data_IF_891577251854
#
_entry.id   IF_891577251854
#
_cell.length_a   1.000
_cell.length_b   1.000
_cell.length_c   1.000
_cell.angle_alpha   90.00
_cell.angle_beta   90.00
_cell.angle_gamma   90.00
#
_symmetry.space_group_name_H-M   'P 1'
#
loop_
_entity.id
_entity.type
_entity.pdbx_description
1 polymer ?
#
# COMPACT_ATOMS: atom_id res chain seq x y z
N UNK A 1 17.95 13.75 37.49
CA UNK A 1 17.36 12.32 37.56
C UNK A 1 15.77 12.55 37.75
N UNK A 2 15.40 13.09 38.54
CA UNK A 2 13.75 13.24 38.35
C UNK A 2 12.91 13.27 37.44
N UNK A 3 13.23 14.17 36.04
CA UNK A 3 13.00 14.63 35.32
C UNK A 3 13.18 13.91 33.98
N UNK A 4 14.00 12.86 33.95
CA UNK A 4 14.23 12.13 32.66
C UNK A 4 12.69 10.79 33.08
N UNK A 5 13.07 10.34 34.69
CA UNK A 5 12.31 9.18 34.89
C UNK A 5 10.85 9.60 34.77
N UNK A 6 10.44 11.19 35.09
CA UNK A 6 9.27 11.49 34.72
C UNK A 6 8.58 11.37 33.09
N UNK A 7 9.68 11.73 32.11
CA UNK A 7 9.66 11.57 30.61
C UNK A 7 9.61 10.23 30.14
N UNK A 8 10.43 9.00 30.77
CA UNK A 8 10.12 7.67 30.54
C UNK A 8 8.84 7.26 30.93
N UNK A 9 7.93 7.83 32.36
CA UNK A 9 6.81 7.33 32.26
C UNK A 9 5.69 7.72 31.41
N UNK A 10 5.93 9.18 30.95
CA UNK A 10 5.27 9.58 30.59
C UNK A 10 5.36 9.19 28.94
N UNK A 11 6.06 9.05 28.48
CA UNK A 11 6.44 7.59 27.21
C UNK A 11 6.23 7.05 27.29
N UNK A 12 6.04 5.94 28.24
CA UNK A 12 5.47 4.74 27.74
C UNK A 12 3.82 4.70 28.15
N UNK A 13 3.04 5.46 29.11
CA UNK A 13 1.80 5.94 28.87
C UNK A 13 1.08 6.27 27.19
N UNK A 14 2.13 7.47 27.13
CA UNK A 14 1.66 7.86 25.40
C UNK A 14 1.82 6.38 24.31
N UNK A 15 2.99 5.67 24.69
CA UNK A 15 2.94 4.14 23.76
C UNK A 15 2.56 3.35 23.91
N UNK A 16 1.62 3.24 25.02
CA UNK A 16 0.68 2.33 25.26
C UNK A 16 -1.00 2.82 24.51
N UNK A 17 -1.23 3.90 24.80
CA UNK A 17 -2.43 4.43 23.94
C UNK A 17 -2.23 4.73 22.62
N UNK A 18 -1.14 5.00 21.96
CA UNK A 18 -0.50 4.81 21.13
C UNK A 18 -0.94 3.31 20.24
N UNK A 19 -0.57 2.51 20.91
CA UNK A 19 -0.20 1.45 20.57
C UNK A 19 -1.77 0.26 20.65
N UNK A 20 -3.22 1.06 21.31
CA UNK A 20 -3.98 0.98 21.23
C UNK A 20 -5.19 1.47 19.99
N UNK A 21 -4.35 2.34 19.64
CA UNK A 21 -5.07 3.10 18.51
C UNK A 21 -4.80 2.85 17.28
N UNK A 22 -3.27 2.03 17.12
CA UNK A 22 -2.92 1.10 15.90
C UNK A 22 -3.17 -0.21 15.82
N UNK A 23 -4.13 -0.67 16.88
CA UNK A 23 -4.93 -2.46 16.36
C UNK A 23 -5.78 -1.59 16.19
N UNK A 24 -6.27 -0.61 15.93
CA UNK A 24 -7.63 -0.15 15.86
C UNK A 24 -7.54 0.19 14.28
N UNK A 25 -6.63 0.24 13.97
CA UNK A 25 -6.53 1.24 12.08
C UNK A 25 -6.93 -0.25 11.11
N UNK A 26 -8.09 0.10 10.39
CA UNK A 26 -8.12 -0.91 9.50
C UNK A 26 -7.39 -1.15 8.45
N UNK A 27 -6.50 -0.46 7.83
CA UNK A 27 -5.42 -0.54 6.36
C UNK A 27 -3.93 -1.13 7.58
N UNK A 28 -3.76 -2.50 7.26
CA UNK A 28 -2.30 -3.38 7.63
C UNK A 28 -1.26 -2.30 6.98
N UNK A 29 -1.38 -1.22 6.16
CA UNK A 29 0.11 -0.32 5.88
C UNK A 29 -0.04 0.66 7.06
N UNK A 30 -1.05 1.06 7.50
CA UNK A 30 -0.80 1.78 8.14
C UNK A 30 -0.65 1.74 9.76
N UNK A 31 -1.03 0.36 10.11
CA UNK A 31 -0.65 -0.41 11.60
C UNK A 31 1.06 -0.50 11.52
N UNK A 32 1.62 -1.05 9.99
CA UNK A 32 3.14 -1.19 10.08
C UNK A 32 3.92 -0.04 10.37
N UNK A 33 3.52 1.03 9.37
CA UNK A 33 3.78 2.25 9.71
C UNK A 33 3.76 2.95 11.00
N UNK A 34 2.44 2.59 11.98
CA UNK A 34 2.48 3.04 13.18
C UNK A 34 3.50 2.15 14.24
N UNK A 35 3.48 0.53 14.09
CA UNK A 35 4.49 -0.02 14.69
C UNK A 35 6.03 0.45 14.60
N UNK A 36 6.21 0.47 13.11
CA UNK A 36 7.59 0.94 13.46
C UNK A 36 8.37 2.28 13.62
N UNK A 37 7.31 3.49 13.79
CA UNK A 37 6.89 4.53 14.82
C UNK A 37 7.84 4.52 15.61
N UNK A 38 6.46 3.98 16.50
CA UNK A 38 7.01 3.23 17.93
C UNK A 38 8.11 2.73 18.27
N UNK A 39 8.38 1.83 17.67
CA UNK A 39 9.57 1.59 17.81
C UNK A 39 10.96 2.11 17.30
N UNK A 40 10.99 2.74 16.33
CA UNK A 40 11.95 4.44 16.36
C UNK A 40 11.66 5.13 17.63
N UNK A 41 10.87 5.35 18.05
CA UNK A 41 10.48 6.37 19.21
C UNK A 41 11.09 5.62 20.28
N UNK A 42 10.45 4.71 20.68
CA UNK A 42 11.46 3.94 21.98
C UNK A 42 13.00 4.03 21.83
N UNK A 43 13.64 4.54 20.50
CA UNK A 43 15.44 3.81 20.35
C UNK A 43 15.54 5.28 21.10
N UNK A 44 14.77 6.64 20.62
CA UNK A 44 15.17 7.48 20.62
C UNK A 44 15.05 7.81 22.19
N UNK A 45 14.07 7.70 22.88
CA UNK A 45 13.68 7.60 24.46
C UNK A 45 14.67 6.87 25.29
N UNK A 46 15.56 5.87 24.76
CA UNK A 46 16.60 5.21 25.75
C UNK A 46 17.92 6.05 25.07
N UNK A 47 17.60 7.26 25.09
CA UNK A 47 19.47 8.21 24.74
C UNK A 47 19.06 9.18 26.22
N UNK A 48 20.30 8.88 26.93
CA UNK A 48 20.61 9.86 28.40
C UNK A 48 20.46 11.41 28.06
N UNK A 49 19.78 11.65 26.67
CA UNK A 49 19.84 13.45 26.79
C UNK A 49 18.65 13.75 27.11
N UNK A 50 18.44 14.45 27.99
CA UNK A 50 16.91 15.04 28.23
C UNK A 50 16.09 15.74 27.06
N UNK A 51 17.39 16.38 26.12
CA UNK A 51 16.47 17.29 25.21
C UNK A 51 16.02 16.65 24.30
N UNK A 52 16.23 15.25 23.88
CA UNK A 52 15.90 14.47 23.10
C UNK A 52 14.50 13.96 23.30
N UNK A 53 14.56 13.15 24.82
CA UNK A 53 13.61 12.74 25.79
C UNK A 53 12.08 14.04 25.36
N UNK A 54 12.75 14.91 25.86
CA UNK A 54 11.65 16.01 25.84
C UNK A 54 11.25 16.43 23.81
N UNK A 55 11.84 16.32 23.02
CA UNK A 55 11.13 15.87 21.60
C UNK A 55 10.71 15.04 21.11
N UNK A 56 10.85 13.58 21.79
CA UNK A 56 9.90 12.76 22.08
C UNK A 56 8.94 12.58 22.28
N UNK A 57 8.43 13.30 23.47
CA UNK A 57 7.25 13.58 24.01
C UNK A 57 6.57 14.19 23.08
N UNK A 58 6.77 15.54 22.49
CA UNK A 58 6.38 16.56 22.14
C UNK A 58 5.73 15.92 20.57
N UNK A 59 7.09 15.41 20.19
CA UNK A 59 6.31 14.28 19.22
C UNK A 59 5.44 13.17 19.20
N UNK A 60 5.56 12.54 20.66
CA UNK A 60 4.41 11.67 20.93
C UNK A 60 2.89 12.33 20.93
N UNK A 61 3.02 13.91 21.92
CA UNK A 61 2.01 14.34 21.79
C UNK A 61 1.16 14.76 20.03
N UNK A 62 1.79 15.20 19.74
CA UNK A 62 1.50 15.47 18.30
C UNK A 62 1.02 13.80 17.29
N UNK A 63 1.70 12.85 17.48
CA UNK A 63 1.32 11.89 16.58
C UNK A 63 -0.04 11.02 17.69
N UNK A 64 -0.18 11.17 18.69
CA UNK A 64 -1.73 10.90 19.10
C UNK A 64 -2.80 11.78 18.57
N UNK A 65 -2.48 13.09 18.47
CA UNK A 65 -3.56 13.80 17.59
C UNK A 65 -4.06 13.16 16.03
N UNK A 66 -2.57 12.87 15.71
CA UNK A 66 -2.76 12.49 14.17
C UNK A 66 -3.72 10.89 14.49
N UNK A 67 -2.84 10.11 15.02
CA UNK A 67 -3.57 8.77 14.93
C UNK A 67 -5.19 8.99 15.89
N UNK A 68 -5.26 9.32 16.25
CA UNK A 68 -6.57 9.59 17.05
C UNK A 68 -7.73 10.58 15.74
N UNK A 69 -7.21 11.23 15.12
CA UNK A 69 -7.90 11.99 13.90
C UNK A 69 -8.00 10.65 12.71
N UNK A 70 -6.91 9.88 12.26
CA UNK A 70 -6.54 8.83 11.34
C UNK A 70 -7.60 7.75 11.93
N UNK A 71 -7.69 7.18 12.65
CA UNK A 71 -8.90 6.67 13.60
C UNK A 71 -10.14 6.51 13.71
N UNK A 72 -10.55 7.89 13.70
CA UNK A 72 -12.02 8.33 13.25
C UNK A 72 -12.46 8.65 11.68
N UNK A 73 -11.46 8.83 10.71
CA UNK A 73 -11.54 9.25 9.59
C UNK A 73 -11.30 8.55 8.18
N UNK A 74 -11.33 7.00 8.99
CA UNK A 74 -10.55 5.79 7.83
C UNK A 74 -11.89 6.06 7.00
N UNK A 75 -11.54 5.45 5.64
CA UNK A 75 -12.29 5.19 4.75
C UNK A 75 -12.68 4.05 4.43
N UNK A 76 -13.24 3.18 5.56
CA UNK A 76 -13.53 2.03 6.34
C UNK A 76 -14.31 1.23 4.75
N UNK A 77 -15.33 1.79 4.29
CA UNK A 77 -15.98 1.50 3.08
C UNK A 77 -14.70 0.85 1.83
N UNK A 78 -14.10 1.91 1.74
CA UNK A 78 -12.99 1.43 0.43
C UNK A 78 -11.77 0.27 0.89
N UNK A 79 -11.53 0.51 1.96
CA UNK A 79 -10.79 -0.41 2.85
C UNK A 79 -11.60 -1.86 2.43
N UNK A 80 -12.65 -1.69 3.05
CA UNK A 80 -13.45 -2.92 2.69
C UNK A 80 -13.36 -3.69 1.61
N UNK A 81 -13.57 -3.18 0.34
CA UNK A 81 -12.98 -3.14 -1.20
C UNK A 81 -11.94 -3.37 -1.41
N UNK A 82 -10.81 -3.02 -0.57
CA UNK A 82 -9.61 -3.79 -1.01
C UNK A 82 -8.71 -4.52 -0.20
N UNK A 83 -9.63 -4.93 0.76
CA UNK A 83 -8.87 -5.93 1.88
C UNK A 83 -9.73 -7.18 2.32
N UNK A 84 -11.44 -6.52 1.76
CA UNK A 84 -12.29 -7.73 2.11
C UNK A 84 -12.35 -8.65 3.32
N UNK A 85 -11.87 -9.21 3.81
CA UNK A 85 -11.91 -9.97 5.14
C UNK A 85 -11.03 -9.79 5.60
N UNK A 86 -9.65 -9.89 5.03
CA UNK A 86 -8.49 -9.11 5.77
C UNK A 86 -8.94 -7.66 5.94
N UNK A 87 -9.72 -7.32 6.41
CA UNK A 87 -9.55 -5.87 6.97
C UNK A 87 -9.02 -5.99 8.66
N UNK A 88 -8.35 -5.21 9.04
CA UNK A 88 -7.70 -5.35 11.06
C UNK A 88 -6.87 -6.42 11.00
N UNK A 89 -7.00 -7.63 10.13
CA UNK A 89 -6.25 -8.71 9.86
C UNK A 89 -4.54 -8.60 10.23
N UNK A 90 -3.66 -8.76 10.57
CA UNK A 90 -2.13 -8.52 10.38
C UNK A 90 -1.54 -10.07 9.51
N UNK A 91 -2.64 -11.13 9.83
CA UNK A 91 -2.55 -12.47 8.93
C UNK A 91 -2.66 -12.20 7.08
N UNK A 92 -1.32 -12.37 6.47
CA UNK A 92 -0.91 -12.50 5.08
C UNK A 92 -1.41 -14.21 4.77
N UNK A 93 -2.79 -14.36 5.23
CA UNK A 93 -3.31 -15.40 4.67
C UNK A 93 -3.78 -14.55 3.12
N UNK A 94 -3.10 -15.41 2.05
CA UNK A 94 -3.50 -14.67 0.40
C UNK A 94 -5.28 -15.83 0.60
N UNK A 95 -6.12 -14.18 1.26
CA UNK A 95 -7.46 -14.83 0.31
C UNK A 95 -7.54 -15.53 -0.73
N UNK A 96 -7.65 -16.42 -0.96
CA UNK A 96 -7.98 -17.98 -2.17
C UNK A 96 -9.40 -17.51 -2.46
N UNK A 97 -10.24 -16.31 -2.68
CA UNK A 97 -11.92 -16.09 -2.76
C UNK A 97 -11.80 -14.64 -2.88
N UNK A 98 -10.15 -13.79 -3.74
CA UNK A 98 -11.23 -13.01 -4.42
C UNK A 98 -11.99 -13.17 -5.75
N UNK A 99 -13.28 -13.80 -5.86
CA UNK A 99 -13.10 -13.93 -7.18
C UNK A 99 -13.85 -12.71 -7.98
N UNK A 100 -12.87 -12.43 -8.88
CA UNK A 100 -13.18 -12.12 -10.58
C UNK A 100 -13.22 -10.74 -10.61
N UNK A 101 -13.18 -9.62 -9.49
CA UNK A 101 -13.73 -7.98 -9.18
C UNK A 101 -12.17 -7.01 -10.10
N UNK A 102 -11.20 -7.96 -9.53
CA UNK A 102 -9.73 -6.89 -10.07
C UNK A 102 -9.25 -6.98 -11.11
N UNK A 103 -10.01 -8.28 -11.59
CA UNK A 103 -9.25 -8.25 -13.40
C UNK A 103 -10.46 -7.54 -14.53
N UNK A 104 -10.38 -6.48 -14.85
CA UNK A 104 -11.68 -6.53 -15.97
C UNK A 104 -10.83 -6.25 -17.50
N UNK A 105 -11.32 -7.68 -18.13
CA UNK A 105 -11.42 -7.90 -19.36
C UNK A 105 -12.58 -8.02 -20.35
N UNK A 106 -12.28 -6.79 -21.18
CA UNK A 106 -13.61 -6.58 -22.17
C UNK A 106 -13.21 -5.90 -23.84
N UNK A 107 -13.59 -6.30 -24.75
CA UNK A 107 -13.66 -5.95 -25.75
C UNK A 107 -14.55 -4.44 -26.28
N UNK A 108 -14.27 -3.12 -26.04
CA UNK A 108 -14.81 -2.32 -26.60
C UNK A 108 -15.38 -2.07 -27.76
N UNK A 109 -15.05 -2.73 -28.91
CA UNK A 109 -15.43 -3.29 -30.41
C UNK A 109 -14.75 -4.43 -30.43
N UNK A 110 -15.59 -5.25 -30.73
CA UNK A 110 -14.88 -7.09 -30.64
C UNK A 110 -13.88 -6.73 -32.29
N UNK A 111 -13.21 -7.37 -31.65
CA UNK A 111 -11.86 -7.44 -32.78
C UNK A 111 -11.07 -6.41 -33.35
N UNK A 112 -11.59 -4.85 -32.65
CA UNK A 112 -10.58 -3.95 -32.85
C UNK A 112 -9.90 -3.42 -31.77
N UNK A 113 -10.78 -3.09 -30.49
CA UNK A 113 -10.26 -2.55 -29.43
C UNK A 113 -10.31 -3.66 -27.99
N UNK A 114 -9.47 -4.00 -27.10
CA UNK A 114 -9.16 -4.79 -26.25
C UNK A 114 -8.62 -3.60 -25.21
N UNK A 115 -9.87 -3.65 -24.11
CA UNK A 115 -9.25 -3.13 -22.82
C UNK A 115 -9.18 -4.17 -21.50
N UNK A 116 -8.03 -4.54 -20.72
CA UNK A 116 -7.91 -4.88 -19.85
C UNK A 116 -7.00 -4.02 -18.42
N UNK A 117 -7.35 -4.68 -17.48
CA UNK A 117 -7.11 -4.08 -16.48
C UNK A 117 -7.21 -4.77 -15.30
N UNK A 118 -5.75 -4.83 -14.36
CA UNK A 118 -5.49 -5.53 -12.91
C UNK A 118 -5.13 -4.58 -12.26
N UNK A 119 -5.80 -5.15 -10.83
CA UNK A 119 -5.21 -4.08 -9.49
C UNK A 119 -4.53 -5.09 -8.58
N UNK A 120 -3.32 -4.39 -8.13
CA UNK A 120 -2.44 -5.43 -6.93
C UNK A 120 -2.55 -5.02 -5.84
N UNK A 121 -2.23 -6.12 -5.25
CA UNK A 121 -2.32 -5.87 -4.00
C UNK A 121 -1.86 -4.66 -2.99
N UNK A 122 -0.73 -3.96 -3.30
CA UNK A 122 -0.11 -2.56 -2.76
C UNK A 122 -1.05 -1.11 -3.87
N UNK A 123 -2.05 -1.41 -4.20
CA UNK A 123 -2.86 -0.72 -5.26
C UNK A 123 -2.90 -0.14 -6.05
N UNK A 124 -1.23 -0.49 -6.42
CA UNK A 124 -0.88 -0.35 -8.20
C UNK A 124 -2.17 -0.75 -8.92
N UNK A 125 -2.17 -0.50 -10.55
CA UNK A 125 -3.18 -0.10 -11.25
C UNK A 125 -2.38 -0.51 -12.52
N UNK A 126 -2.33 -1.84 -13.18
CA UNK A 126 -2.04 -1.82 -14.33
C UNK A 126 -2.81 -1.98 -15.55
N UNK A 127 -3.02 -1.37 -16.55
CA UNK A 127 -3.85 -0.89 -17.98
C UNK A 127 -3.42 -1.53 -18.75
N UNK A 128 -3.95 -2.32 -19.85
CA UNK A 128 -3.54 -2.67 -21.08
C UNK A 128 -4.50 -2.29 -21.98
N UNK A 129 -4.48 -1.49 -22.93
CA UNK A 129 -4.75 -1.52 -23.97
C UNK A 129 -4.32 -1.88 -25.21
N UNK A 130 -5.08 -2.43 -25.97
CA UNK A 130 -4.75 -3.01 -27.50
C UNK A 130 -5.70 -2.41 -28.60
N UNK A 131 -5.09 -1.85 -29.79
CA UNK A 131 -6.02 -0.88 -30.74
C UNK A 131 -5.45 -1.63 -32.27
N UNK A 132 -6.57 -2.73 -32.94
CA UNK A 132 -6.00 -3.11 -34.02
C UNK A 132 -6.39 -2.01 -35.60
N UNK A 133 -4.93 -2.08 -36.04
CA UNK A 133 -4.70 -0.84 -37.01
C UNK A 133 -5.58 -1.43 -38.14
N UNK A 134 -5.52 -3.12 -38.55
CA UNK A 134 -6.39 -3.51 -39.46
C UNK A 134 -7.27 -4.47 -38.55
N UNK A 135 -9.20 -4.05 -38.05
CA UNK A 135 -10.31 -5.29 -37.82
C UNK A 135 -10.11 -6.14 -38.83
N UNK A 136 -9.89 -6.07 -39.78
CA UNK A 136 -10.12 -7.42 -40.96
C UNK A 136 -8.99 -8.49 -40.38
N UNK A 137 -7.77 -8.29 -39.75
CA UNK A 137 -6.75 -8.83 -39.86
C UNK A 137 -6.85 -9.87 -38.43
N UNK A 138 -7.63 -9.88 -37.75
CA UNK A 138 -8.55 -10.52 -36.63
C UNK A 138 -7.34 -10.94 -35.80
N UNK A 139 -7.57 -11.27 -34.16
CA UNK A 139 -6.63 -11.76 -33.66
C UNK A 139 -6.34 -12.79 -33.31
N UNK A 140 -5.08 -13.23 -33.70
CA UNK A 140 -4.32 -14.77 -33.51
C UNK A 140 -4.31 -15.03 -32.37
N UNK A 141 -4.95 -16.29 -31.93
CA UNK A 141 -4.51 -16.91 -30.15
C UNK A 141 -3.57 -17.12 -30.17
N UNK A 142 -2.64 -16.68 -30.77
CA UNK A 142 -1.03 -16.94 -30.18
C UNK A 142 -0.27 -15.86 -30.43
N UNK A 143 -0.52 -14.92 -30.98
CA UNK A 143 -0.03 -13.58 -31.63
C UNK A 143 0.82 -13.41 -30.28
N UNK A 144 1.07 -13.07 -29.25
CA UNK A 144 2.05 -12.93 -28.57
C UNK A 144 2.96 -13.83 -28.37
N UNK A 145 2.80 -15.41 -28.36
CA UNK A 145 3.64 -16.39 -28.84
C UNK A 145 4.54 -16.24 -29.74
N UNK A 146 3.83 -15.77 -31.12
CA UNK A 146 4.77 -15.44 -32.14
C UNK A 146 5.27 -14.07 -32.05
N UNK A 147 4.89 -13.25 -31.53
CA UNK A 147 5.46 -12.23 -31.19
C UNK A 147 6.87 -12.25 -30.66
N UNK A 148 6.96 -13.25 -29.55
CA UNK A 148 8.08 -13.41 -28.50
C UNK A 148 8.91 -13.99 -29.59
N UNK A 149 8.25 -15.22 -30.55
CA UNK A 149 9.02 -16.17 -30.96
C UNK A 149 10.18 -15.12 -32.26
N UNK A 150 8.77 -14.59 -32.30
CA UNK A 150 9.54 -13.33 -34.17
C UNK A 150 10.23 -11.96 -33.23
N UNK A 151 11.51 -12.59 -32.88
CA UNK A 151 12.32 -11.58 -32.13
C UNK A 151 12.51 -10.29 -33.60
N UNK A 152 11.77 -10.05 -34.59
CA UNK A 152 11.79 -9.16 -35.19
C UNK A 152 11.25 -7.99 -34.37
N UNK A 153 11.65 -7.13 -33.23
CA UNK A 153 11.43 -5.80 -32.29
C UNK A 153 11.80 -4.77 -33.36
N UNK A 154 11.16 -4.05 -33.64
CA UNK A 154 11.74 -2.44 -33.57
C UNK A 154 12.54 -2.48 -33.65
N UNK A 155 13.34 -2.45 -34.77
CA UNK A 155 15.29 -1.59 -34.18
C UNK A 155 15.34 -0.19 -33.66
N UNK A 156 15.49 -0.47 -32.03
CA UNK A 156 15.91 1.00 -31.35
C UNK A 156 17.45 1.17 -32.35
N UNK A 157 17.33 1.81 -33.15
CA UNK A 157 18.67 2.82 -34.17
C UNK A 157 19.29 3.13 -33.07
N UNK A 158 20.43 2.15 -32.82
CA UNK A 158 21.34 2.84 -31.83
C UNK A 158 22.19 4.16 -32.58
N UNK A 159 21.94 4.92 -33.27
CA UNK A 159 22.30 6.40 -33.79
C UNK A 159 21.84 7.84 -33.19
N UNK A 160 21.77 7.29 -31.83
CA UNK A 160 21.97 8.87 -31.18
C UNK A 160 23.08 9.28 -30.23
N UNK A 161 24.26 9.47 -30.91
CA UNK A 161 25.53 9.93 -30.12
C UNK A 161 25.82 11.20 -31.31
#
# INVERSE_FOLDING_TARGET
>A
MLRQELLDEEFECLRRIASAICQNLGRPKDREICRSTLEELAKFQQSPSVRIKENVHKFMVFYLKVLRWTQKNQPLDLYRQWYGQNLGSDWKSPSSTANSTDEVRVWLEEGKTFYAMKTFEDGSTTVFTAVAKDPRAGWSEYGLKTLMESQNGCALSQNDK
#
